data_IF_456258267175
#
_entry.id   IF_456258267175
#
_cell.length_a   1.000
_cell.length_b   1.000
_cell.length_c   1.000
_cell.angle_alpha   90.00
_cell.angle_beta   90.00
_cell.angle_gamma   90.00
#
_symmetry.space_group_name_H-M   'P 1'
#
loop_
_entity.id
_entity.type
_entity.pdbx_description
1 polymer ?
#
# COMPACT_ATOMS: atom_id res chain seq x y z
N UNK A 1 4.02 -16.10 -4.38
CA UNK A 1 4.40 -14.70 -4.95
C UNK A 1 2.99 -14.58 -6.03
N UNK A 2 1.91 -15.08 -5.83
CA UNK A 2 0.76 -15.13 -6.64
C UNK A 2 -0.29 -13.38 -6.73
N UNK A 3 -0.08 -13.03 -5.37
CA UNK A 3 -1.63 -12.00 -5.53
C UNK A 3 -0.41 -10.56 -5.36
N UNK A 4 0.63 -9.99 -5.67
CA UNK A 4 0.95 -9.25 -6.39
C UNK A 4 1.16 -8.84 -7.74
N UNK A 5 1.05 -10.11 -8.82
CA UNK A 5 1.15 -9.94 -10.44
C UNK A 5 -1.00 -9.70 -10.35
N UNK A 6 -1.88 -10.54 -9.65
CA UNK A 6 -3.36 -10.00 -9.49
C UNK A 6 -3.32 -8.77 -9.32
N UNK A 7 -2.84 -7.94 -8.34
CA UNK A 7 -2.94 -6.62 -7.99
C UNK A 7 -2.78 -5.40 -9.29
N UNK A 8 -1.07 -6.16 -9.75
CA UNK A 8 -0.63 -5.37 -11.15
C UNK A 8 -1.34 -5.28 -12.19
N UNK A 9 -1.95 -6.80 -12.25
CA UNK A 9 -3.22 -6.71 -13.59
C UNK A 9 -4.25 -5.75 -13.95
N UNK A 10 -4.73 -5.72 -11.72
CA UNK A 10 -5.67 -5.11 -11.90
C UNK A 10 -5.98 -3.56 -11.84
N UNK A 11 -4.24 -2.98 -11.66
CA UNK A 11 -4.20 -1.46 -11.89
C UNK A 11 -3.48 -0.94 -13.03
N UNK A 12 -2.97 -2.39 -14.01
CA UNK A 12 -2.91 -2.00 -15.07
C UNK A 12 -4.12 -1.88 -16.06
N UNK A 13 -4.92 -2.54 -15.81
CA UNK A 13 -6.57 -2.76 -17.01
C UNK A 13 -7.09 -1.50 -16.52
N UNK A 14 -7.03 -1.24 -15.47
CA UNK A 14 -7.55 0.12 -14.92
C UNK A 14 -6.94 1.46 -14.78
N UNK A 15 -5.89 1.46 -15.40
CA UNK A 15 -5.05 2.66 -15.64
C UNK A 15 -4.74 3.16 -14.31
N UNK A 16 -4.13 2.58 -13.33
CA UNK A 16 -3.62 3.16 -11.78
C UNK A 16 -2.53 3.83 -12.29
N UNK A 17 -2.58 5.13 -11.32
CA UNK A 17 -1.27 5.30 -11.81
C UNK A 17 -0.66 6.55 -10.41
N UNK A 18 0.29 6.18 -10.05
CA UNK A 18 0.98 6.84 -8.88
C UNK A 18 1.53 8.50 -9.00
N UNK A 19 0.39 9.41 -9.02
CA UNK A 19 0.99 11.10 -9.21
C UNK A 19 2.55 11.19 -8.89
N UNK A 20 3.05 12.17 -9.45
CA UNK A 20 4.33 12.59 -8.49
C UNK A 20 4.28 13.43 -7.64
N UNK A 21 2.98 14.11 -7.58
CA UNK A 21 2.43 14.63 -5.97
C UNK A 21 2.51 13.58 -5.34
N UNK A 22 1.68 12.22 -4.99
CA UNK A 22 1.72 11.05 -4.05
C UNK A 22 3.00 10.58 -3.83
N UNK A 23 4.20 10.40 -4.61
CA UNK A 23 5.21 10.30 -4.22
C UNK A 23 6.35 11.06 -3.91
N UNK A 24 5.68 12.63 -3.99
CA UNK A 24 6.71 13.80 -3.24
C UNK A 24 6.17 13.72 -1.86
N UNK A 25 4.98 13.22 -1.69
CA UNK A 25 4.58 13.43 -0.14
C UNK A 25 4.83 11.67 0.72
N UNK A 26 4.94 11.11 -0.01
CA UNK A 26 5.56 9.80 0.37
C UNK A 26 7.31 9.91 0.54
N UNK A 27 8.07 10.74 -0.31
CA UNK A 27 9.04 10.79 0.10
C UNK A 27 9.39 11.61 1.65
N UNK A 28 8.42 12.88 1.41
CA UNK A 28 8.32 13.83 2.55
C UNK A 28 8.36 12.80 3.90
N UNK A 29 7.20 12.03 3.96
CA UNK A 29 6.62 11.38 5.02
C UNK A 29 7.76 10.12 5.68
N UNK A 30 8.35 9.37 4.89
CA UNK A 30 9.56 8.65 4.69
C UNK A 30 10.77 9.32 5.21
N UNK A 31 10.90 10.46 4.81
CA UNK A 31 12.23 11.37 5.01
C UNK A 31 12.12 11.82 6.62
N UNK A 32 10.85 12.21 6.88
CA UNK A 32 10.95 13.00 8.17
C UNK A 32 10.80 11.53 9.64
N UNK A 33 10.92 10.05 9.38
CA UNK A 33 11.10 9.64 10.19
C UNK A 33 12.59 9.41 10.59
N UNK A 34 13.33 10.11 9.85
CA UNK A 34 15.12 9.90 10.14
C UNK A 34 15.45 11.30 10.81
N UNK A 35 14.40 12.06 11.59
CA UNK A 35 14.47 13.28 12.60
C UNK A 35 15.02 14.40 11.58
N UNK A 36 17.01 14.71 12.32
CA UNK A 36 17.65 15.41 11.72
C UNK A 36 18.25 15.26 10.79
N UNK A 37 18.19 14.53 10.07
CA UNK A 37 18.55 13.93 8.31
C UNK A 37 17.87 13.60 7.38
N UNK A 38 16.37 13.79 7.87
CA UNK A 38 14.94 13.94 7.17
C UNK A 38 15.52 15.17 5.55
N UNK A 39 15.35 15.93 5.36
CA UNK A 39 16.39 16.77 4.30
C UNK A 39 17.41 15.96 3.84
N UNK A 40 18.19 15.27 4.16
CA UNK A 40 19.32 14.50 3.17
C UNK A 40 18.69 13.33 2.78
N UNK A 41 17.64 12.25 3.54
CA UNK A 41 17.18 11.31 2.97
C UNK A 41 16.26 11.93 2.00
N UNK A 42 15.23 12.98 2.34
CA UNK A 42 14.87 13.68 1.03
C UNK A 42 15.19 13.48 -0.49
N UNK A 43 15.96 14.01 -0.17
CA UNK A 43 17.42 14.74 -1.05
C UNK A 43 17.90 13.00 -1.96
N UNK A 44 18.15 11.99 -1.32
CA UNK A 44 18.81 10.77 -1.82
C UNK A 44 17.04 9.85 -2.46
N UNK A 45 16.18 9.78 -1.90
CA UNK A 45 14.79 9.35 -2.63
C UNK A 45 15.22 10.20 -3.78
N UNK A 46 14.54 11.28 -3.64
CA UNK A 46 14.44 12.71 -4.99
C UNK A 46 15.70 12.26 -6.30
N UNK A 47 16.91 12.10 -5.85
CA UNK A 47 18.21 11.37 -6.50
C UNK A 47 18.31 9.92 -7.11
N UNK A 48 17.55 9.08 -6.35
CA UNK A 48 17.69 7.91 -6.82
C UNK A 48 15.91 7.06 -6.95
N UNK A 49 15.78 6.64 -8.65
CA UNK A 49 15.20 6.61 -9.09
C UNK A 49 14.34 4.79 -8.41
N UNK A 50 15.60 3.63 -7.94
CA UNK A 50 15.16 2.62 -8.02
C UNK A 50 14.55 3.12 -6.44
N UNK A 51 14.69 3.85 -6.03
CA UNK A 51 14.34 4.32 -4.25
C UNK A 51 13.01 4.92 -4.24
N UNK A 52 12.64 5.62 -5.19
CA UNK A 52 11.34 5.97 -5.57
C UNK A 52 10.36 4.74 -6.42
N UNK A 53 10.74 3.70 -6.59
CA UNK A 53 10.07 2.51 -7.37
C UNK A 53 9.78 1.86 -5.95
N UNK A 54 10.39 1.50 -4.96
CA UNK A 54 10.52 1.07 -3.36
C UNK A 54 9.33 2.21 -2.55
N UNK A 55 9.34 3.14 -2.60
CA UNK A 55 7.90 4.01 -2.12
C UNK A 55 6.65 3.96 -3.58
N UNK A 56 6.97 4.21 -4.71
CA UNK A 56 5.95 4.14 -5.59
C UNK A 56 5.18 2.54 -5.57
N UNK A 57 5.41 1.64 -4.98
CA UNK A 57 4.89 0.04 -5.22
C UNK A 57 4.16 -0.07 -4.02
N UNK A 58 4.59 0.23 -3.05
CA UNK A 58 2.82 0.24 -1.69
C UNK A 58 2.37 1.78 -2.21
N UNK A 59 2.22 2.57 -2.44
CA UNK A 59 0.83 3.65 -2.91
C UNK A 59 0.32 2.72 -3.87
N UNK A 60 0.92 2.22 -5.21
CA UNK A 60 0.20 1.82 -6.40
C UNK A 60 -1.08 0.95 -5.76
N UNK A 61 0.27 0.09 -4.58
CA UNK A 61 -0.87 -1.17 -3.92
C UNK A 61 -2.13 -1.44 -3.71
N UNK A 62 -1.62 0.14 -2.27
CA UNK A 62 -2.69 0.45 -1.41
C UNK A 62 -3.86 1.10 -2.86
N UNK A 63 -3.72 2.36 -3.83
CA UNK A 63 -4.91 2.57 -4.70
C UNK A 63 -5.61 1.63 -5.62
N UNK A 64 -5.07 0.58 -5.66
CA UNK A 64 -5.61 -0.90 -6.49
C UNK A 64 -6.66 -0.94 -5.53
N UNK A 65 -6.47 -1.63 -4.22
CA UNK A 65 -7.33 -2.30 -2.83
C UNK A 65 -8.13 -1.16 -2.71
N UNK A 66 -7.99 0.39 -2.76
CA UNK A 66 -9.19 0.84 -2.84
C UNK A 66 -10.37 1.07 -3.84
N UNK A 67 -9.87 1.00 -5.19
CA UNK A 67 -10.14 0.51 -6.24
C UNK A 67 -11.29 -1.08 -6.27
N UNK A 68 -10.46 -1.85 -6.08
CA UNK A 68 -11.34 -3.06 -5.76
C UNK A 68 -12.20 -2.78 -4.74
N UNK A 69 -12.09 -1.84 -3.40
CA UNK A 69 -13.43 -2.17 -2.00
C UNK A 69 -14.32 -1.31 -2.80
N UNK A 70 -14.08 0.28 -3.81
CA UNK A 70 -15.16 0.80 -4.56
C UNK A 70 -15.91 -0.26 -5.35
N UNK A 71 -15.55 -0.98 -6.09
CA UNK A 71 -16.32 -1.95 -7.02
C UNK A 71 -16.86 -3.32 -6.25
N UNK A 72 -16.66 -3.65 -5.14
CA UNK A 72 -16.88 -4.77 -4.30
C UNK A 72 -18.25 -4.59 -3.79
N UNK A 73 -19.26 -5.40 -3.80
CA UNK A 73 -20.32 -5.26 -2.74
C UNK A 73 -20.00 -5.52 -1.09
N UNK A 74 -20.29 -4.43 -0.46
CA UNK A 74 -19.93 -4.29 1.13
C UNK A 74 -20.90 -4.92 1.71
N UNK A 75 -21.17 -5.42 2.80
CA UNK A 75 -22.20 -5.76 4.06
C UNK A 75 -21.66 -5.69 4.79
N UNK A 76 -22.20 -5.02 5.70
CA UNK A 76 -22.00 -4.96 6.92
C UNK A 76 -22.22 -6.00 7.75
N UNK A 77 -21.45 -6.53 9.18
CA UNK A 77 -22.12 -7.89 9.93
C UNK A 77 -21.51 -7.05 11.30
N UNK A 78 -22.68 -7.39 11.94
CA UNK A 78 -22.57 -7.15 13.51
C UNK A 78 -22.10 -8.47 14.00
N UNK A 79 -20.83 -7.88 14.69
CA UNK A 79 -19.81 -8.83 15.34
C UNK A 79 -19.97 -8.30 16.75
N UNK A 80 -19.49 -9.63 18.14
CA UNK A 80 -19.30 -9.32 19.35
C UNK A 80 -17.75 -8.89 19.44
N UNK A 81 -17.11 -8.28 20.60
CA UNK A 81 -16.38 -7.84 20.99
C UNK A 81 -15.35 -9.50 20.76
N UNK A 82 -16.15 -10.80 21.52
CA UNK A 82 -15.15 -11.74 21.90
C UNK A 82 -14.61 -12.64 20.17
N UNK A 83 -15.95 -12.40 19.44
CA UNK A 83 -15.72 -13.13 17.80
C UNK A 83 -15.49 -12.20 17.38
N UNK A 84 -14.60 -10.72 17.32
CA UNK A 84 -13.97 -9.72 16.56
C UNK A 84 -12.50 -10.16 17.12
N UNK A 85 -12.31 -10.75 18.50
CA UNK A 85 -10.60 -11.34 18.79
C UNK A 85 -10.31 -12.90 18.69
N UNK A 86 -11.33 -13.73 18.47
CA UNK A 86 -11.06 -14.91 18.06
C UNK A 86 -10.41 -14.91 16.70
N UNK A 87 -8.84 -15.95 17.09
CA UNK A 87 -8.06 -16.33 15.57
C UNK A 87 -9.31 -16.88 14.43
N UNK A 88 -8.87 -15.69 13.41
CA UNK A 88 -9.29 -16.18 11.85
C UNK A 88 -8.74 -17.70 12.07
N UNK A 89 -9.64 -19.13 11.86
CA UNK A 89 -9.51 -19.87 11.07
C UNK A 89 -8.93 -19.50 10.07
N UNK A 90 -7.69 -18.97 9.35
CA UNK A 90 -6.88 -18.35 7.78
C UNK A 90 -6.41 -20.10 8.05
N UNK A 91 -6.51 -20.42 6.42
CA UNK A 91 -6.31 -21.16 5.33
C UNK A 91 -4.16 -21.43 5.71
N UNK A 92 -4.10 -22.36 5.96
CA UNK A 92 -2.41 -22.74 6.28
C UNK A 92 -1.70 -22.26 5.24
N UNK A 93 -0.57 -21.49 5.40
CA UNK A 93 0.28 -20.60 4.77
C UNK A 93 -0.39 -18.78 5.01
N UNK A 94 -1.12 -18.77 5.56
CA UNK A 94 -1.71 -16.97 5.96
C UNK A 94 -1.39 -16.94 7.29
N UNK A 95 -1.36 -17.38 8.56
CA UNK A 95 -0.66 -17.44 9.66
C UNK A 95 0.14 -16.87 9.84
N UNK A 96 0.29 -15.49 10.05
CA UNK A 96 1.55 -14.67 10.18
C UNK A 96 2.42 -15.37 11.48
#
# INVERSE_FOLDING_TARGET
MRLGLVLAEIGRINNVQVTDQELLDAMRQEAMRYGQQAQQIFDMFRQNAGMQAQLRAPIFEDKVVDLIVEKATVTDEKVSKDDLLKEDDMPEGYSA
#
